data_IF_170831543120
#
_entry.id   IF_170831543120
#
_cell.length_a   1.000
_cell.length_b   1.000
_cell.length_c   1.000
_cell.angle_alpha   90.00
_cell.angle_beta   90.00
_cell.angle_gamma   90.00
#
_symmetry.space_group_name_H-M   'P 1'
#
loop_
_entity.id
_entity.type
_entity.pdbx_description
1 polymer ?
#
# COMPACT_ATOMS: atom_id res chain seq x y z
N UNK A 1 -10.81 17.67 12.48
CA UNK A 1 -10.07 16.37 12.05
C UNK A 1 -8.64 16.45 11.74
N UNK A 2 -7.52 16.47 12.81
CA UNK A 2 -6.11 16.48 12.11
C UNK A 2 -6.16 16.09 10.71
N UNK A 3 -5.35 17.31 10.15
CA UNK A 3 -4.97 16.99 8.32
C UNK A 3 -4.21 15.65 8.57
N UNK A 4 -4.43 14.68 7.95
CA UNK A 4 -3.40 13.69 7.40
C UNK A 4 -2.76 13.95 5.94
N UNK A 5 -2.19 12.89 5.76
CA UNK A 5 -0.95 13.20 4.58
C UNK A 5 -1.98 12.94 3.03
N UNK A 6 -1.64 13.71 2.26
CA UNK A 6 -1.87 14.16 0.85
C UNK A 6 -1.53 13.17 -0.40
N UNK A 7 -2.42 12.99 -1.30
CA UNK A 7 -1.75 11.72 -2.51
C UNK A 7 -1.75 12.62 -3.62
N UNK A 8 -0.80 13.03 -4.14
CA UNK A 8 -1.21 13.52 -5.46
C UNK A 8 -0.05 12.38 -6.99
N UNK A 9 -0.69 12.98 -8.24
CA UNK A 9 0.40 12.64 -8.69
C UNK A 9 0.22 13.18 -10.44
N UNK A 10 1.56 12.44 -10.58
CA UNK A 10 2.30 13.47 -11.51
C UNK A 10 1.82 12.57 -12.82
N UNK A 11 1.03 13.99 -13.34
CA UNK A 11 0.22 13.84 -14.96
C UNK A 11 -0.35 14.73 -15.29
N UNK A 12 -1.05 14.31 -16.34
CA UNK A 12 -1.57 15.38 -17.51
C UNK A 12 -2.51 16.62 -16.86
N UNK A 13 -3.04 16.37 -15.90
CA UNK A 13 -3.95 17.49 -15.50
C UNK A 13 -3.48 18.94 -14.78
N UNK A 14 -2.38 19.07 -15.31
CA UNK A 14 -2.22 20.76 -14.61
C UNK A 14 -2.49 21.18 -16.25
N UNK A 15 -3.20 21.37 -16.73
CA UNK A 15 -4.23 22.30 -18.08
C UNK A 15 -3.68 23.46 -17.36
N UNK A 16 -3.04 24.10 -18.88
CA UNK A 16 -3.19 25.45 -18.27
C UNK A 16 -1.93 26.03 -17.72
N UNK A 17 -0.48 26.39 -18.62
CA UNK A 17 0.18 27.06 -17.77
C UNK A 17 1.36 26.86 -16.57
N UNK A 18 1.12 25.06 -16.97
CA UNK A 18 2.24 24.64 -15.88
C UNK A 18 2.96 23.74 -17.02
N UNK A 19 3.01 23.95 -18.04
CA UNK A 19 3.49 23.09 -19.17
C UNK A 19 5.07 22.67 -18.84
N UNK A 20 6.06 23.99 -18.61
CA UNK A 20 7.52 24.17 -17.66
C UNK A 20 7.39 23.19 -16.16
N UNK A 21 6.57 22.92 -15.73
CA UNK A 21 6.79 21.83 -14.42
C UNK A 21 6.80 20.31 -15.01
N UNK A 22 5.88 20.02 -15.92
CA UNK A 22 5.87 18.54 -16.45
C UNK A 22 7.51 18.28 -17.24
N UNK A 23 7.99 19.46 -17.43
CA UNK A 23 9.41 19.33 -18.03
C UNK A 23 10.68 19.26 -17.00
N UNK A 24 10.04 20.17 -15.78
CA UNK A 24 11.07 20.28 -14.85
C UNK A 24 11.07 19.11 -14.09
N UNK A 25 9.85 18.44 -14.24
CA UNK A 25 9.55 17.41 -12.91
C UNK A 25 10.46 16.16 -13.58
N UNK A 26 10.24 15.78 -15.44
CA UNK A 26 10.84 15.01 -15.76
C UNK A 26 12.39 14.98 -15.70
N UNK A 27 13.23 16.26 -15.94
CA UNK A 27 14.32 16.85 -15.49
C UNK A 27 14.78 16.48 -14.09
N UNK A 28 13.96 16.45 -13.19
CA UNK A 28 13.89 16.05 -11.78
C UNK A 28 14.17 14.42 -11.38
N UNK A 29 13.65 14.03 -12.61
CA UNK A 29 13.92 12.33 -12.33
C UNK A 29 12.17 11.58 -12.13
N UNK A 30 10.68 12.66 -12.20
CA UNK A 30 9.64 12.10 -11.93
C UNK A 30 9.24 11.78 -13.17
N UNK A 31 8.52 10.31 -13.24
CA UNK A 31 7.44 9.74 -14.55
C UNK A 31 5.99 10.04 -14.02
N UNK A 32 5.59 10.31 -15.29
CA UNK A 32 3.95 10.34 -15.73
C UNK A 32 3.56 8.94 -14.39
N UNK A 33 2.42 9.57 -13.95
CA UNK A 33 1.37 8.50 -13.51
C UNK A 33 2.83 8.21 -12.29
N UNK A 34 3.51 8.86 -11.74
CA UNK A 34 4.45 8.72 -10.62
C UNK A 34 3.33 9.20 -9.12
N UNK A 35 2.89 8.84 -7.87
CA UNK A 35 2.43 8.97 -6.96
C UNK A 35 3.36 10.06 -5.92
N UNK A 36 2.48 11.14 -5.45
CA UNK A 36 3.55 12.23 -4.68
C UNK A 36 2.77 12.56 -3.63
N UNK A 37 3.18 11.63 -2.34
CA UNK A 37 2.74 12.23 -0.76
C UNK A 37 3.37 13.43 -0.26
N UNK A 38 2.59 14.09 0.12
CA UNK A 38 2.92 15.13 0.45
C UNK A 38 2.43 14.93 2.23
N UNK A 39 3.03 15.50 3.05
CA UNK A 39 3.08 15.50 4.44
C UNK A 39 1.63 16.44 5.09
N UNK A 40 1.56 16.45 6.16
CA UNK A 40 -0.04 17.75 6.52
C UNK A 40 1.30 19.00 7.02
N UNK A 41 2.54 19.01 7.24
CA UNK A 41 2.86 20.33 7.05
C UNK A 41 3.62 20.84 5.56
N UNK A 42 3.13 20.36 4.64
CA UNK A 42 3.06 20.53 3.28
C UNK A 42 4.57 20.10 2.44
N UNK A 43 5.31 19.11 3.06
CA UNK A 43 6.67 18.91 2.79
C UNK A 43 6.20 17.49 2.00
N UNK A 44 7.17 17.30 0.90
CA UNK A 44 7.70 16.47 -0.64
C UNK A 44 8.93 15.20 0.18
N UNK A 45 8.70 14.77 0.88
CA UNK A 45 10.08 13.53 1.08
C UNK A 45 10.80 12.74 -0.35
N UNK A 46 11.68 13.82 -0.37
CA UNK A 46 12.76 12.79 -1.78
C UNK A 46 13.06 11.36 -1.57
N UNK A 47 13.23 10.88 -0.38
CA UNK A 47 13.38 9.78 -0.78
C UNK A 47 12.03 8.31 -0.82
N UNK A 48 10.68 9.35 -0.49
CA UNK A 48 9.17 8.42 -0.88
C UNK A 48 9.28 8.95 -2.56
N UNK A 49 9.77 9.88 -2.62
CA UNK A 49 9.72 10.23 -4.67
C UNK A 49 10.81 9.14 -5.28
N UNK A 50 11.97 9.15 -4.45
CA UNK A 50 12.68 8.07 -5.05
C UNK A 50 12.11 6.55 -5.20
N UNK A 51 11.60 5.99 -3.97
CA UNK A 51 11.26 5.02 -3.72
C UNK A 51 10.04 4.52 -5.23
N UNK A 52 8.92 5.35 -5.42
CA UNK A 52 7.67 5.51 -6.28
C UNK A 52 8.04 5.66 -7.68
N UNK A 53 9.39 6.05 -7.68
CA UNK A 53 10.10 6.48 -9.06
C UNK A 53 11.22 5.20 -9.72
N UNK A 54 11.54 4.82 -8.65
CA UNK A 54 13.09 3.54 -8.83
C UNK A 54 12.91 2.30 -8.66
N UNK A 55 12.13 2.45 -7.52
CA UNK A 55 12.32 0.93 -6.70
C UNK A 55 11.32 0.09 -7.33
N UNK A 56 11.84 -1.36 -7.22
CA UNK A 56 9.99 -2.16 -7.53
C UNK A 56 9.08 -1.56 -7.30
N UNK A 57 8.41 -0.98 -6.37
CA UNK A 57 7.05 -0.07 -6.92
C UNK A 57 6.72 0.45 -7.54
N UNK A 58 7.89 1.27 -8.67
CA UNK A 58 7.50 1.45 -9.80
C UNK A 58 7.27 0.39 -10.84
N UNK A 59 7.37 -0.79 -10.94
CA UNK A 59 7.49 -1.95 -11.55
C UNK A 59 5.89 -2.78 -11.74
N UNK A 60 5.17 -2.17 -11.01
CA UNK A 60 3.82 -3.13 -10.04
C UNK A 60 3.04 -2.41 -11.36
N UNK A 61 2.00 -3.23 -11.31
CA UNK A 61 0.98 -2.69 -12.16
C UNK A 61 0.22 -1.69 -11.92
N UNK A 62 -0.51 -0.78 -12.30
CA UNK A 62 -0.57 0.14 -12.03
C UNK A 62 -1.92 0.53 -10.99
N UNK A 63 -3.09 -0.66 -11.32
CA UNK A 63 -3.72 -1.12 -9.57
C UNK A 63 -3.38 -1.36 -8.19
N UNK A 64 -2.22 -1.81 -8.50
CA UNK A 64 -1.27 -2.48 -7.55
C UNK A 64 -0.61 -0.89 -6.45
N UNK A 65 -0.65 -0.11 -8.02
CA UNK A 65 0.30 0.85 -7.49
C UNK A 65 -0.32 1.94 -6.63
N UNK A 66 -1.46 2.29 -7.02
CA UNK A 66 -2.54 3.32 -6.86
C UNK A 66 -2.82 2.54 -5.15
N UNK A 67 -3.36 1.30 -5.35
CA UNK A 67 -3.60 0.50 -3.84
C UNK A 67 -2.43 0.43 -2.79
N UNK A 68 -1.22 0.28 -2.74
CA UNK A 68 -0.77 0.56 -2.27
C UNK A 68 -0.06 2.25 -1.82
N UNK A 69 -0.01 2.87 -2.34
CA UNK A 69 0.19 4.19 -2.20
C UNK A 69 -0.71 5.04 -1.48
N UNK A 70 -2.37 4.48 -1.78
CA UNK A 70 -3.05 4.76 -0.32
C UNK A 70 -3.14 3.99 0.76
N UNK A 71 -2.50 3.09 0.91
CA UNK A 71 -2.25 2.13 2.32
C UNK A 71 -1.08 2.87 2.53
N UNK A 72 -0.15 3.05 2.13
CA UNK A 72 1.38 4.24 2.79
C UNK A 72 0.30 5.32 3.26
N UNK A 73 -0.21 6.25 2.50
CA UNK A 73 -0.79 7.57 3.11
C UNK A 73 -1.65 7.51 4.42
N UNK A 74 -2.67 6.23 4.30
CA UNK A 74 -3.27 5.80 5.64
C UNK A 74 -2.40 5.17 6.78
N UNK A 75 -1.05 5.05 6.60
CA UNK A 75 -0.36 4.39 7.25
C UNK A 75 0.16 5.64 8.44
N UNK A 76 0.84 6.39 7.19
CA UNK A 76 1.52 8.09 7.18
C UNK A 76 1.00 8.95 8.30
N UNK A 77 -0.59 8.45 8.01
CA UNK A 77 -1.26 9.62 8.54
C UNK A 77 -1.64 9.47 10.15
N UNK A 78 -1.54 7.75 10.08
CA UNK A 78 -1.90 7.01 11.89
C UNK A 78 -0.59 7.06 12.39
N UNK A 79 0.34 7.34 11.87
CA UNK A 79 2.11 7.30 12.15
C UNK A 79 1.81 8.94 12.55
N UNK A 80 1.23 10.13 11.96
CA UNK A 80 1.81 11.89 12.13
C UNK A 80 0.97 11.81 13.13
N UNK A 81 -0.17 11.22 13.71
CA UNK A 81 -1.03 11.87 14.46
C UNK A 81 -0.39 11.36 16.04
N UNK A 82 0.05 9.95 16.03
CA UNK A 82 0.68 9.63 16.88
C UNK A 82 2.81 10.54 17.13
N UNK A 83 2.41 11.36 16.55
CA UNK A 83 3.62 12.52 16.49
C UNK A 83 5.11 11.39 15.78
N UNK A 84 4.96 10.89 14.91
CA UNK A 84 6.14 10.02 14.09
C UNK A 84 6.12 10.53 12.63
N UNK A 85 7.12 10.13 12.38
CA UNK A 85 7.37 10.48 10.80
C UNK A 85 7.58 8.80 10.00
N UNK A 86 7.09 8.57 8.81
CA UNK A 86 7.11 7.49 8.55
C UNK A 86 8.28 6.53 8.52
N UNK A 87 9.70 7.19 8.23
CA UNK A 87 10.74 6.29 8.58
C UNK A 87 11.44 6.41 10.35
N UNK A 88 10.60 6.44 11.27
CA UNK A 88 10.78 6.66 12.64
C UNK A 88 9.64 5.06 13.09
N UNK A 89 8.52 4.91 12.16
CA UNK A 89 8.32 3.56 12.18
C UNK A 89 8.85 2.03 13.27
N UNK A 90 7.88 1.85 14.18
CA UNK A 90 8.41 1.07 15.07
C UNK A 90 7.37 -0.15 14.79
N UNK A 91 7.98 -1.62 15.55
CA UNK A 91 6.91 -2.96 15.34
C UNK A 91 5.75 -2.62 15.86
N UNK A 92 5.99 -1.98 16.90
CA UNK A 92 4.49 -1.37 18.21
C UNK A 92 3.22 -0.44 17.32
N UNK A 93 4.32 0.44 16.70
CA UNK A 93 2.97 1.11 15.79
C UNK A 93 2.43 0.23 14.42
N UNK A 94 3.31 -0.46 14.00
CA UNK A 94 2.20 -1.78 13.10
C UNK A 94 1.35 -2.26 13.64
N UNK A 95 1.38 -2.73 15.24
CA UNK A 95 0.47 -3.52 15.93
C UNK A 95 -0.72 -2.92 16.20
N UNK A 96 -0.35 -1.62 16.86
CA UNK A 96 -1.27 -0.93 17.16
C UNK A 96 -2.10 -0.12 15.86
N UNK A 97 -1.25 -0.48 14.46
CA UNK A 97 -2.12 -0.18 13.08
C UNK A 97 -2.84 -1.01 12.79
N UNK A 98 -2.04 -2.47 13.40
CA UNK A 98 -3.35 -3.54 12.97
C UNK A 98 -4.80 -3.58 13.74
N UNK A 99 -4.35 -3.22 15.14
CA UNK A 99 -5.31 -3.33 15.99
C UNK A 99 -7.02 -2.36 15.78
N UNK A 100 -5.98 -1.28 14.91
CA UNK A 100 -7.05 0.19 14.90
C UNK A 100 -7.70 -0.39 13.16
N UNK A 101 -6.86 -0.90 12.49
CA UNK A 101 -7.60 -1.64 11.37
C UNK A 101 -8.35 -2.63 11.11
N UNK A 102 -8.08 -3.87 12.00
CA UNK A 102 -9.50 -4.86 11.76
C UNK A 102 -10.33 -4.52 13.02
N UNK A 103 -9.70 -4.36 14.55
CA UNK A 103 -10.64 -4.34 16.10
C UNK A 103 -11.00 -3.29 16.23
N UNK A 104 -10.33 -1.83 15.79
CA UNK A 104 -10.61 -0.63 16.06
C UNK A 104 -12.52 0.02 16.03
N UNK A 105 -13.00 -0.02 17.29
CA UNK A 105 -14.18 0.34 17.55
C UNK A 105 -14.89 1.54 16.54
N UNK A 106 -13.75 2.39 16.98
CA UNK A 106 -13.65 4.11 16.02
C UNK A 106 -13.81 3.94 15.30
N UNK A 107 -13.61 3.32 14.39
CA UNK A 107 -12.61 3.23 12.76
C UNK A 107 -13.96 2.64 12.16
N UNK A 108 -14.38 3.09 11.25
CA UNK A 108 -15.73 2.82 10.61
C UNK A 108 -15.47 2.07 8.62
N UNK A 109 -13.91 2.21 8.91
CA UNK A 109 -13.22 1.17 7.79
C UNK A 109 -12.32 0.37 8.35
N UNK A 110 -13.16 -0.42 8.66
CA UNK A 110 -12.10 -1.83 9.01
C UNK A 110 -12.46 -2.56 8.22
N UNK A 111 -11.04 -3.35 7.86
CA UNK A 111 -10.32 -4.28 6.98
C UNK A 111 -10.24 -5.71 7.53
N UNK A 112 -10.96 -6.75 6.52
CA UNK A 112 -10.54 -8.06 6.51
C UNK A 112 -9.21 -8.43 6.58
N UNK A 113 -8.69 -9.92 7.17
CA UNK A 113 -7.62 -9.99 6.71
C UNK A 113 -6.69 -10.17 5.22
N UNK A 114 -7.67 -10.68 4.11
CA UNK A 114 -7.21 -10.44 3.34
C UNK A 114 -6.55 -9.03 2.67
N UNK A 115 -7.38 -8.03 3.20
CA UNK A 115 -6.79 -6.02 3.06
C UNK A 115 -5.47 -6.36 3.47
N UNK A 116 -5.51 -6.73 5.15
CA UNK A 116 -4.78 -6.48 6.08
C UNK A 116 -3.30 -7.24 5.15
N UNK A 117 -2.86 -8.42 4.71
CA UNK A 117 -2.41 -8.90 4.14
C UNK A 117 -1.54 -8.06 2.94
N UNK A 118 -2.47 -7.65 1.96
CA UNK A 118 -1.83 -6.69 1.05
C UNK A 118 -1.17 -5.45 1.57
N UNK A 119 -1.98 -4.74 2.99
CA UNK A 119 -1.11 -3.49 3.56
C UNK A 119 -0.01 -4.11 3.98
N UNK A 120 0.17 -5.54 4.47
CA UNK A 120 1.88 -5.75 5.09
C UNK A 120 2.48 -6.03 3.92
N UNK A 121 2.06 -6.11 2.60
CA UNK A 121 3.43 -6.53 1.50
C UNK A 121 3.44 -5.42 1.47
N UNK A 122 2.36 -4.21 0.75
CA UNK A 122 2.69 -2.79 0.78
C UNK A 122 4.14 -2.21 1.72
N UNK A 123 3.55 -2.21 2.78
CA UNK A 123 4.78 -1.97 4.20
C UNK A 123 5.84 -2.48 4.03
N UNK A 124 5.61 -3.63 3.68
CA UNK A 124 6.81 -4.58 4.12
C UNK A 124 8.04 -4.02 2.49
N UNK A 125 7.43 -3.85 1.43
CA UNK A 125 8.16 -3.62 -0.16
C UNK A 125 8.83 -2.06 0.45
N UNK A 126 8.02 -1.06 1.31
CA UNK A 126 8.90 -0.09 1.40
C UNK A 126 9.43 -0.17 2.50
N UNK A 127 9.58 -0.71 3.67
CA UNK A 127 10.75 -0.60 4.47
C UNK A 127 11.73 -1.69 4.42
N UNK A 128 11.73 -2.59 3.64
CA UNK A 128 12.80 -3.38 2.83
C UNK A 128 13.60 -2.55 1.96
N UNK A 129 12.89 -1.67 1.07
CA UNK A 129 13.89 -0.98 0.20
C UNK A 129 14.36 0.12 1.24
N UNK A 130 13.67 0.96 1.94
CA UNK A 130 14.66 1.96 2.80
C UNK A 130 15.19 1.56 3.68
N UNK A 131 15.01 0.07 4.42
CA UNK A 131 16.36 -0.43 5.07
C UNK A 131 17.48 -0.13 4.53
N UNK A 132 17.23 -1.15 2.97
CA UNK A 132 18.27 -1.14 2.35
C UNK A 132 19.26 0.04 1.61
N UNK A 133 18.72 0.74 1.86
CA UNK A 133 19.15 2.50 1.65
C UNK A 133 19.66 2.98 2.80
N UNK A 134 19.42 2.29 3.96
CA UNK A 134 19.91 2.97 5.10
C UNK A 134 18.87 4.31 5.68
N UNK A 135 17.92 4.35 5.39
CA UNK A 135 16.77 5.34 5.55
C UNK A 135 15.93 5.10 6.84
N UNK A 136 16.36 3.77 7.15
CA UNK A 136 15.43 3.41 8.21
C UNK A 136 16.57 2.66 8.42
N UNK A 137 16.64 2.35 10.46
CA UNK A 137 17.80 1.47 10.51
C UNK A 137 17.13 0.04 10.66
N UNK A 138 15.84 -0.97 10.40
CA UNK A 138 14.97 -1.83 10.61
C UNK A 138 13.92 -1.94 9.92
N UNK A 139 13.61 -2.66 9.35
CA UNK A 139 11.97 -2.97 8.49
C UNK A 139 11.25 -2.77 10.09
N UNK A 140 9.81 -2.25 10.35
CA UNK A 140 8.88 -2.88 11.48
C UNK A 140 8.52 -3.97 11.12
N UNK A 141 8.57 -4.35 9.50
CA UNK A 141 7.74 -5.66 9.11
C UNK A 141 8.55 -7.10 9.58
N UNK A 142 8.05 -7.22 10.52
CA UNK A 142 9.10 -8.02 11.41
C UNK A 142 8.31 -10.05 10.48
N UNK A 143 9.35 -10.97 10.07
CA UNK A 143 9.07 -12.15 9.33
C UNK A 143 8.93 -13.39 9.98
N UNK A 144 8.05 -14.08 10.29
CA UNK A 144 8.58 -15.64 10.69
C UNK A 144 8.36 -16.50 9.70
N UNK A 145 9.10 -17.34 9.95
CA UNK A 145 8.99 -18.70 9.09
C UNK A 145 7.64 -19.68 8.95
N UNK A 146 7.08 -20.16 8.29
CA UNK A 146 6.12 -20.43 8.22
C UNK A 146 6.13 -21.84 7.11
N UNK A 147 6.32 -23.11 7.57
CA UNK A 147 5.89 -24.63 6.38
C UNK A 147 4.72 -24.38 5.68
N UNK A 148 4.87 -24.56 4.46
CA UNK A 148 3.88 -24.98 3.57
C UNK A 148 3.44 -26.19 4.18
N UNK A 149 2.24 -26.44 3.26
CA UNK A 149 1.38 -27.83 3.31
C UNK A 149 2.39 -28.77 2.07
N UNK A 150 3.26 -28.77 1.38
CA UNK A 150 4.59 -28.92 0.47
C UNK A 150 5.95 -29.33 1.45
N UNK A 151 6.29 -28.70 2.71
CA UNK A 151 6.94 -28.49 3.49
C UNK A 151 8.47 -27.40 3.11
N UNK A 152 7.51 -26.68 2.14
CA UNK A 152 8.73 -25.49 1.93
C UNK A 152 8.95 -24.77 2.97
N UNK A 153 9.58 -23.98 3.38
CA UNK A 153 9.57 -22.65 4.59
C UNK A 153 10.17 -21.00 3.41
N UNK A 154 8.76 -20.51 4.31
CA UNK A 154 8.33 -19.48 3.56
C UNK A 154 8.24 -18.80 4.73
N UNK A 155 9.04 -17.46 4.13
CA UNK A 155 8.56 -16.15 5.10
C UNK A 155 7.95 -15.14 5.09
N UNK A 156 7.08 -15.26 6.62
CA UNK A 156 5.73 -13.93 6.27
C UNK A 156 5.59 -13.14 6.98
N UNK A 157 4.95 -11.84 6.84
CA UNK A 157 5.28 -11.06 8.11
C UNK A 157 4.22 -11.83 9.17
N UNK A 158 4.97 -11.11 10.40
CA UNK A 158 4.44 -12.20 11.85
C UNK A 158 3.23 -11.78 11.93
N UNK A 159 2.79 -10.51 11.55
CA UNK A 159 1.74 -9.86 11.76
C UNK A 159 0.05 -10.55 11.19
N UNK A 160 0.91 -11.27 10.07
CA UNK A 160 -0.36 -11.91 9.28
C UNK A 160 -1.27 -13.05 9.53
N UNK A 161 -2.97 -12.67 9.46
CA UNK A 161 -3.55 -13.46 10.21
C UNK A 161 -3.11 -15.26 9.86
N UNK A 162 -3.01 -16.02 10.67
CA UNK A 162 -2.96 -17.44 10.28
C UNK A 162 -3.99 -17.94 9.33
N UNK A 163 -5.09 -17.99 9.47
CA UNK A 163 -6.36 -17.71 9.32
C UNK A 163 -7.28 -17.01 8.46
N UNK A 164 -6.42 -16.39 7.25
CA UNK A 164 -7.19 -16.42 5.86
C UNK A 164 -7.68 -16.98 5.39
N UNK A 165 -9.21 -17.20 5.64
CA UNK A 165 -10.20 -17.64 4.44
C UNK A 165 -9.66 -17.26 3.53
N UNK A 166 -9.23 -18.07 2.73
CA UNK A 166 -9.32 -17.80 1.13
C UNK A 166 -10.98 -16.77 0.79
N UNK A 167 -10.79 -15.96 0.09
CA UNK A 167 -12.29 -15.63 -0.53
C UNK A 167 -12.88 -17.18 -1.00
N UNK A 168 -14.10 -17.07 -0.66
CA UNK A 168 -14.77 -18.01 -0.90
C UNK A 168 -14.74 -17.44 -2.65
N UNK A 169 -14.52 -17.62 -3.44
CA UNK A 169 -14.63 -17.09 -5.08
C UNK A 169 -15.69 -18.08 -5.63
N UNK A 170 -17.11 -17.90 -5.13
CA UNK A 170 -18.28 -18.76 -5.64
C UNK A 170 -17.97 -18.91 -6.97
N UNK A 171 -17.44 -19.97 -7.24
CA UNK A 171 -17.43 -20.50 -9.13
C UNK A 171 -19.11 -20.39 -9.07
N UNK A 172 -19.31 -20.27 -10.07
CA UNK A 172 -20.69 -20.86 -10.95
C UNK A 172 -20.45 -22.04 -10.91
N UNK A 173 -21.75 -22.88 -10.58
CA UNK A 173 -21.45 -24.17 -10.77
C UNK A 173 -21.60 -23.98 -12.34
N UNK A 174 -21.22 -25.37 -13.02
CA UNK A 174 -21.36 -25.52 -14.27
C UNK A 174 -22.85 -25.69 -14.93
N UNK A 175 -24.07 -25.61 -14.07
CA UNK A 175 -24.98 -25.56 -14.44
C UNK A 175 -25.15 -23.69 -14.56
N UNK A 176 -24.80 -23.17 -13.34
CA UNK A 176 -25.08 -21.83 -13.15
C UNK A 176 -24.24 -20.90 -14.33
N UNK A 177 -23.73 -21.32 -14.76
CA UNK A 177 -22.44 -20.79 -15.86
C UNK A 177 -23.51 -20.92 -17.25
N UNK A 178 -23.86 -21.74 -17.25
CA UNK A 178 -24.63 -22.35 -18.55
C UNK A 178 -25.85 -21.52 -18.76
N UNK A 179 -26.62 -21.41 -17.43
CA UNK A 179 -27.95 -20.07 -17.33
C UNK A 179 -27.09 -18.77 -17.40
N UNK A 180 -26.04 -18.53 -16.84
CA UNK A 180 -26.00 -17.04 -16.81
C UNK A 180 -25.48 -16.92 -18.45
N UNK A 181 -25.03 -17.90 -18.94
CA UNK A 181 -24.35 -17.62 -20.08
C UNK A 181 -25.76 -17.25 -21.37
N UNK A 182 -26.35 -18.10 -21.18
CA UNK A 182 -27.87 -18.76 -22.46
C UNK A 182 -28.52 -18.16 -21.76
N UNK A 183 -29.12 -17.28 -20.84
CA UNK A 183 -30.08 -16.10 -20.48
C UNK A 183 -29.96 -14.35 -20.01
N UNK A 184 -28.61 -14.76 -19.77
CA UNK A 184 -27.93 -13.48 -19.28
C UNK A 184 -27.25 -12.97 -20.25
N UNK A 185 -26.79 -13.63 -21.56
CA UNK A 185 -26.41 -12.74 -22.59
C UNK A 185 -27.61 -12.33 -23.64
N UNK A 186 -28.32 -12.56 -23.28
CA UNK A 186 -29.76 -12.86 -24.87
C UNK A 186 -30.86 -11.62 -23.94
N UNK A 187 -30.97 -10.94 -23.49
CA UNK A 187 -31.03 -9.71 -22.63
C UNK A 187 -30.98 -8.62 -23.44
#
# INVERSE_FOLDING_TARGET
MAEGWRLFWVGVELGGGWADFAVRGRRLGFREGQPILVSPDGRVDARLSEFFGRSRFASRATGTRESYVLDYRLFFSFLWWSGRGWDQARVEDLEDWEDWRLRGRGNPRRIGGAKWIRELAALRLLYEWAAARGYVVSSPVWLRVVRTSVGAAVRVPELAPVDVRSSNVKWLTPRAFRLWRDVGLRG
#
